data_IF_439126300994
#
_entry.id   IF_439126300994
#
_cell.length_a   1.000
_cell.length_b   1.000
_cell.length_c   1.000
_cell.angle_alpha   90.00
_cell.angle_beta   90.00
_cell.angle_gamma   90.00
#
_symmetry.space_group_name_H-M   'P 1'
#
loop_
_entity.id
_entity.type
_entity.pdbx_description
1 polymer ?
#
# COMPACT_ATOMS: atom_id res chain seq x y z
N UNK A 1 2.67 10.20 -1.70
CA UNK A 1 3.76 9.63 -0.34
C UNK A 1 3.40 10.40 0.63
N UNK A 2 2.38 10.45 1.33
CA UNK A 2 1.82 10.92 2.85
C UNK A 2 1.41 9.87 3.23
N UNK A 3 1.38 8.92 2.47
CA UNK A 3 0.53 7.65 3.39
C UNK A 3 1.71 6.76 3.99
N UNK A 4 2.99 6.84 3.65
CA UNK A 4 4.13 6.32 4.56
C UNK A 4 4.02 6.82 5.92
N UNK A 5 3.74 8.16 6.04
CA UNK A 5 3.96 9.17 7.05
C UNK A 5 2.76 8.22 8.06
N UNK A 6 1.64 8.50 7.30
CA UNK A 6 0.62 8.05 8.51
C UNK A 6 0.84 6.10 8.83
N UNK A 7 1.68 5.55 8.03
CA UNK A 7 1.92 3.93 8.25
C UNK A 7 2.78 4.08 9.14
N UNK A 8 3.41 4.96 9.19
CA UNK A 8 4.92 5.61 10.29
C UNK A 8 3.88 5.89 11.59
N UNK A 9 3.58 6.64 11.65
CA UNK A 9 2.64 7.16 12.97
C UNK A 9 1.51 6.07 13.54
N UNK A 10 0.75 4.99 12.00
CA UNK A 10 0.30 3.82 13.08
C UNK A 10 0.77 2.71 13.36
N UNK A 11 2.15 2.41 13.17
CA UNK A 11 3.40 1.55 13.34
C UNK A 11 3.83 1.78 14.95
N UNK A 12 3.90 3.15 15.22
CA UNK A 12 4.23 3.48 16.23
C UNK A 12 3.13 3.29 17.58
N UNK A 13 2.05 2.82 17.05
CA UNK A 13 1.23 3.01 18.35
C UNK A 13 1.23 1.41 18.85
N UNK A 14 1.44 1.59 20.21
CA UNK A 14 1.21 0.36 20.99
C UNK A 14 0.33 -0.75 21.26
N UNK A 15 -0.68 -0.22 20.41
CA UNK A 15 -2.20 -1.03 19.92
C UNK A 15 -1.89 -1.78 18.41
N UNK A 16 -0.51 -1.51 17.82
CA UNK A 16 0.02 -1.58 16.25
C UNK A 16 -0.45 -3.64 16.40
N UNK A 17 -1.58 -4.13 15.86
CA UNK A 17 -1.11 -5.67 15.51
C UNK A 17 -1.38 -6.28 14.04
N UNK A 18 -1.01 -4.62 13.00
CA UNK A 18 -1.13 -5.12 11.57
C UNK A 18 -2.44 -5.09 10.89
N UNK A 19 -2.74 -5.13 10.00
CA UNK A 19 -4.35 -5.18 9.39
C UNK A 19 -5.09 -6.23 9.45
N UNK A 20 -6.13 -5.69 10.07
CA UNK A 20 -7.36 -6.84 10.48
C UNK A 20 -7.82 -7.90 9.35
N UNK A 21 -7.96 -6.85 8.40
CA UNK A 21 -8.83 -7.25 7.00
C UNK A 21 -7.87 -8.15 6.30
N UNK A 22 -6.58 -8.41 6.50
CA UNK A 22 -5.35 -8.90 6.01
C UNK A 22 -5.76 -10.27 6.74
N UNK A 23 -5.35 -10.16 8.14
CA UNK A 23 -5.37 -11.13 8.97
C UNK A 23 -6.67 -12.10 8.77
N UNK A 24 -7.96 -11.46 8.49
CA UNK A 24 -9.39 -12.29 8.35
C UNK A 24 -9.05 -12.91 7.28
N UNK A 25 -8.82 -12.45 6.12
CA UNK A 25 -8.55 -12.92 4.79
C UNK A 25 -7.51 -13.89 4.81
N UNK A 26 -6.39 -14.15 5.50
CA UNK A 26 -5.94 -15.07 5.24
C UNK A 26 -6.41 -16.77 6.53
N UNK A 27 -6.96 -16.12 7.70
CA UNK A 27 -7.45 -17.11 8.42
C UNK A 27 -8.22 -17.86 7.61
N UNK A 28 -9.61 -17.33 7.16
CA UNK A 28 -10.70 -18.04 6.12
C UNK A 28 -10.59 -18.34 5.18
N UNK A 29 -9.57 -18.18 4.16
CA UNK A 29 -8.99 -18.79 3.13
C UNK A 29 -10.31 -19.38 2.44
N UNK A 30 -11.47 -18.22 1.92
CA UNK A 30 -12.57 -18.48 1.08
C UNK A 30 -13.35 -19.45 1.70
N UNK A 31 -13.05 -20.06 2.69
CA UNK A 31 -14.69 -20.56 3.44
C UNK A 31 -15.71 -19.75 3.77
N UNK A 32 -15.66 -17.96 3.84
CA UNK A 32 -16.73 -17.13 3.96
C UNK A 32 -16.49 -16.26 2.89
N UNK A 33 -17.70 -16.24 2.09
CA UNK A 33 -18.10 -15.44 1.42
C UNK A 33 -18.20 -14.20 1.87
N UNK A 34 -18.88 -14.13 2.79
CA UNK A 34 -18.76 -12.45 3.65
C UNK A 34 -17.32 -11.73 3.56
N UNK A 35 -16.36 -12.63 4.20
CA UNK A 35 -15.18 -12.05 4.44
C UNK A 35 -14.14 -11.68 3.17
N UNK A 36 -14.49 -12.61 2.22
CA UNK A 36 -13.84 -12.57 1.09
C UNK A 36 -14.42 -11.20 0.47
N UNK A 37 -15.71 -10.93 0.82
CA UNK A 37 -16.18 -9.98 -0.22
C UNK A 37 -16.06 -8.39 0.52
N UNK A 38 -15.54 -8.53 1.94
CA UNK A 38 -15.44 -7.64 2.99
C UNK A 38 -14.18 -6.92 2.48
N UNK A 39 -12.53 -7.91 2.34
CA UNK A 39 -11.42 -8.21 2.32
C UNK A 39 -11.55 -7.61 0.69
N UNK A 40 -12.12 -7.97 -0.64
CA UNK A 40 -11.94 -7.04 -1.78
C UNK A 40 -12.26 -6.04 -2.05
N UNK A 41 -13.24 -5.91 -1.25
CA UNK A 41 -14.17 -4.11 -1.25
C UNK A 41 -13.14 -3.71 -0.83
N UNK A 42 -12.47 -3.67 0.46
CA UNK A 42 -11.45 -3.10 0.96
C UNK A 42 -10.56 -2.35 0.36
N UNK A 43 -10.32 -3.73 -0.08
CA UNK A 43 -8.40 -3.66 -1.29
C UNK A 43 -9.06 -2.85 -2.61
N UNK A 44 -10.23 -2.76 -3.49
CA UNK A 44 -10.74 -1.87 -4.09
C UNK A 44 -11.07 -0.71 -4.11
N UNK A 45 -11.30 -0.11 -2.95
CA UNK A 45 -10.96 1.42 -2.31
C UNK A 45 -9.96 1.65 -2.71
N UNK A 46 -8.48 1.40 -1.77
CA UNK A 46 -7.15 1.44 -1.65
C UNK A 46 -6.83 2.00 -3.43
N UNK A 47 -7.20 0.58 -4.17
CA UNK A 47 -6.86 0.59 -5.43
C UNK A 47 -7.08 1.69 -5.93
N UNK A 48 -8.93 1.91 -6.44
CA UNK A 48 -9.04 3.07 -6.62
C UNK A 48 -8.69 4.35 -6.33
N UNK A 49 -8.40 4.29 -5.03
CA UNK A 49 -7.78 6.16 -4.63
C UNK A 49 -6.44 6.02 -4.97
N UNK A 50 -5.60 4.69 -4.71
CA UNK A 50 -4.16 5.03 -5.40
C UNK A 50 -4.21 5.44 -7.11
N UNK A 51 -5.08 4.77 -8.06
CA UNK A 51 -5.29 5.34 -9.01
C UNK A 51 -5.36 6.75 -9.12
N UNK A 52 -6.54 7.04 -8.62
CA UNK A 52 -6.58 8.66 -8.76
C UNK A 52 -5.54 9.39 -8.81
N UNK A 53 -4.95 9.01 -7.39
CA UNK A 53 -3.82 9.70 -7.10
C UNK A 53 -2.86 10.10 -8.51
N UNK A 54 -2.73 8.69 -8.81
CA UNK A 54 -1.86 8.62 -10.35
C UNK A 54 -2.20 9.45 -11.17
N UNK A 55 -3.33 9.17 -11.32
CA UNK A 55 -4.01 9.90 -12.87
C UNK A 55 -4.11 11.17 -12.59
N UNK A 56 -4.32 11.71 -10.88
CA UNK A 56 -4.63 13.72 -10.68
C UNK A 56 -2.70 13.90 -11.10
N UNK A 57 -2.07 13.08 -10.70
CA UNK A 57 -0.48 13.38 -11.14
C UNK A 57 0.12 13.23 -12.08
N UNK A 58 -0.59 12.80 -13.38
CA UNK A 58 -0.05 12.88 -14.87
C UNK A 58 0.86 11.68 -14.92
N UNK A 59 0.61 10.98 -14.45
CA UNK A 59 1.56 9.73 -14.82
C UNK A 59 0.66 8.83 -15.61
N UNK A 60 1.36 8.36 -17.06
CA UNK A 60 0.98 7.40 -17.83
C UNK A 60 0.07 6.08 -17.57
N UNK A 61 0.98 5.16 -16.75
CA UNK A 61 0.41 3.80 -16.27
C UNK A 61 0.04 4.38 -15.29
N UNK A 62 -1.22 4.59 -14.39
CA UNK A 62 -1.80 4.92 -13.58
C UNK A 62 -2.09 4.03 -12.55
N UNK A 63 -3.12 2.70 -13.35
CA UNK A 63 -3.04 1.55 -12.91
C UNK A 63 -1.71 0.74 -12.45
N UNK A 64 -0.71 0.63 -13.08
CA UNK A 64 -0.19 -0.14 -12.55
C UNK A 64 1.28 0.04 -11.81
N UNK A 65 1.85 2.02 -11.57
CA UNK A 65 2.24 2.26 -10.22
C UNK A 65 0.80 2.38 -9.28
N UNK A 66 -0.13 2.26 -9.18
CA UNK A 66 -1.17 2.01 -8.41
C UNK A 66 -0.99 0.91 -7.50
N UNK A 67 -0.90 -0.45 -8.67
CA UNK A 67 -0.82 -1.72 -8.32
C UNK A 67 0.30 -1.85 -7.77
N UNK A 68 1.63 -1.01 -7.96
CA UNK A 68 3.13 -1.16 -7.38
C UNK A 68 2.94 -0.41 -5.67
N UNK A 69 2.25 0.44 -5.70
CA UNK A 69 2.39 1.09 -4.78
C UNK A 69 1.54 0.20 -3.60
N UNK A 70 0.32 -0.06 -4.09
CA UNK A 70 -0.40 -1.44 -2.85
C UNK A 70 0.25 -2.23 -2.60
N UNK A 71 1.65 -3.22 -3.38
CA UNK A 71 2.03 -4.37 -2.88
C UNK A 71 2.77 -3.80 -2.12
N UNK A 72 3.68 -2.29 -1.83
CA UNK A 72 4.87 -1.97 -1.29
C UNK A 72 4.39 -1.19 0.18
N UNK A 73 2.73 -0.80 0.14
CA UNK A 73 1.99 -0.92 1.13
C UNK A 73 1.82 -1.95 2.27
N UNK A 74 1.48 -3.03 1.44
CA UNK A 74 1.07 -4.76 2.04
C UNK A 74 2.53 -5.13 2.68
N UNK A 75 3.17 -5.19 1.98
CA UNK A 75 4.44 -6.06 2.37
C UNK A 75 4.92 -4.81 3.30
N UNK A 76 4.77 -3.69 3.00
CA UNK A 76 5.28 -2.63 4.78
C UNK A 76 4.22 -2.98 5.92
N UNK A 77 3.12 -2.92 5.77
CA UNK A 77 2.49 -3.45 6.67
C UNK A 77 2.74 -4.51 7.53
N UNK A 78 3.15 -5.73 6.88
CA UNK A 78 3.21 -7.73 6.83
C UNK A 78 4.42 -7.28 7.59
N UNK A 79 5.62 -6.49 7.23
CA UNK A 79 7.10 -6.60 7.65
C UNK A 79 7.19 -5.43 8.85
N UNK A 80 6.36 -4.33 9.03
CA UNK A 80 6.49 -3.87 10.48
C UNK A 80 5.80 -4.52 11.31
N UNK A 81 4.83 -5.21 11.26
CA UNK A 81 4.62 -6.06 12.12
C UNK A 81 5.30 -7.01 12.81
N UNK A 82 6.01 -7.84 12.21
CA UNK A 82 6.67 -8.96 12.02
C UNK A 82 8.32 -8.62 12.86
N UNK A 83 8.58 -7.07 12.30
CA UNK A 83 10.11 -7.02 12.31
C UNK A 83 9.66 -5.69 13.96
N UNK A 84 8.76 -5.54 14.26
CA UNK A 84 8.46 -4.49 15.38
C UNK A 84 9.28 -3.21 15.33
N UNK A 85 9.23 -2.42 14.08
CA UNK A 85 9.79 -1.73 13.37
C UNK A 85 8.59 -0.50 12.77
N UNK A 86 8.80 0.51 13.36
CA UNK A 86 7.91 1.32 12.16
C UNK A 86 8.66 2.22 10.91
N UNK A 87 9.83 2.09 11.16
CA UNK A 87 10.96 2.99 10.18
C UNK A 87 11.19 2.26 8.82
N UNK A 88 10.42 1.13 8.86
CA UNK A 88 9.93 0.35 7.60
C UNK A 88 8.78 1.14 6.64
N UNK A 89 8.49 2.15 7.44
CA UNK A 89 7.61 3.01 5.91
C UNK A 89 8.12 3.96 5.92
N UNK A 90 9.52 4.48 6.21
CA UNK A 90 10.11 5.46 5.65
C UNK A 90 11.19 4.60 4.89
N UNK A 91 11.09 3.35 4.97
CA UNK A 91 12.16 2.62 3.71
C UNK A 91 11.28 2.56 2.76
N UNK A 92 9.54 2.26 2.92
CA UNK A 92 8.89 2.08 2.00
C UNK A 92 8.58 3.06 1.41
N UNK A 93 8.60 4.64 1.87
CA UNK A 93 8.82 5.77 0.77
C UNK A 93 9.39 6.01 0.45
N UNK A 94 11.06 6.02 0.66
CA UNK A 94 12.22 5.85 -0.35
C UNK A 94 12.12 5.26 -1.48
N UNK A 95 12.00 3.55 -1.35
CA UNK A 95 11.38 2.71 -2.22
C UNK A 95 10.44 3.43 -3.31
N UNK A 96 9.29 4.01 -2.84
CA UNK A 96 8.58 4.70 -3.77
C UNK A 96 8.85 6.30 -4.28
N UNK A 97 9.53 6.51 -3.79
CA UNK A 97 10.05 7.98 -4.84
C UNK A 97 10.88 7.33 -5.60
N UNK A 98 12.15 6.13 -5.27
CA UNK A 98 13.05 5.91 -6.37
C UNK A 98 12.27 5.51 -7.65
N UNK A 99 10.62 4.34 -7.66
CA UNK A 99 10.31 4.16 -8.43
C UNK A 99 9.49 5.40 -9.47
N UNK A 100 9.02 6.40 -8.79
CA UNK A 100 7.90 7.41 -9.22
C UNK A 100 9.11 8.36 -10.24
N UNK A 101 10.58 8.37 -9.63
CA UNK A 101 11.46 9.14 -10.44
C UNK A 101 11.78 8.38 -11.36
N UNK A 102 11.96 6.86 -11.70
CA UNK A 102 11.92 6.16 -12.82
C UNK A 102 11.13 6.71 -13.92
N UNK A 103 9.75 6.57 -13.61
CA UNK A 103 8.40 6.63 -14.17
C UNK A 103 8.51 8.26 -14.77
N UNK A 104 8.88 8.99 -13.84
CA UNK A 104 8.85 10.60 -14.22
C UNK A 104 9.64 10.94 -15.36
N UNK A 105 11.01 10.04 -15.02
CA UNK A 105 12.01 10.06 -16.21
C UNK A 105 11.78 9.56 -17.31
N UNK A 106 10.57 8.49 -17.32
CA UNK A 106 10.35 7.93 -18.87
C UNK A 106 9.77 9.25 -19.58
N UNK A 107 8.47 10.09 -19.10
CA UNK A 107 7.79 10.95 -18.95
C UNK A 107 8.20 11.87 -19.89
N UNK A 108 10.00 12.09 -20.25
CA UNK A 108 10.41 13.48 -19.99
C UNK A 108 11.81 13.06 -21.39
N UNK A 109 11.43 11.91 -21.49
CA UNK A 109 12.36 11.00 -22.69
C UNK A 109 11.74 10.73 -23.69
N UNK A 110 10.39 10.78 -24.15
CA UNK A 110 9.49 10.38 -25.23
C UNK A 110 9.54 12.19 -25.85
#
# INVERSE_FOLDING_TARGET
LFIFDALFVWFERKDYFGCLIMKAAIEFDDQSAEITRIFKTHKQKMDDYLIHMCEDAGFEAPMRLASMLTTIIDGCIVKALVSRNANVALEAKDICKSILNSEVKGLLTE
#
